data_IF_115398263144
#
_entry.id   IF_115398263144
#
_cell.length_a   1.000
_cell.length_b   1.000
_cell.length_c   1.000
_cell.angle_alpha   90.00
_cell.angle_beta   90.00
_cell.angle_gamma   90.00
#
_symmetry.space_group_name_H-M   'P 1'
#
loop_
_entity.id
_entity.type
_entity.pdbx_description
1 polymer ?
#
# COMPACT_ATOMS: atom_id res chain seq x y z
N UNK A 1 -12.88 0.79 9.86
CA UNK A 1 -11.64 -0.53 9.84
C UNK A 1 -10.65 -0.85 8.53
N UNK A 2 -9.49 0.28 9.12
CA UNK A 2 -8.36 0.08 7.87
C UNK A 2 -7.56 -1.07 7.90
N UNK A 3 -7.97 -2.08 6.91
CA UNK A 3 -7.30 -3.22 7.19
C UNK A 3 -6.15 -3.32 6.08
N UNK A 4 -5.30 -2.91 6.54
CA UNK A 4 -3.31 -3.00 5.90
C UNK A 4 -3.49 -4.03 5.27
N UNK A 5 -2.86 -4.58 4.08
CA UNK A 5 -2.40 -5.40 3.76
C UNK A 5 -0.71 -5.05 3.15
N UNK A 6 0.49 -5.61 3.24
CA UNK A 6 1.49 -5.67 2.83
C UNK A 6 1.89 -6.90 2.42
N UNK A 7 1.91 -6.65 0.61
CA UNK A 7 2.40 -7.77 -0.15
C UNK A 7 4.09 -7.73 0.11
N UNK A 8 4.70 -8.98 0.36
CA UNK A 8 6.21 -8.61 0.83
C UNK A 8 6.80 -8.98 -0.77
N UNK A 9 7.83 -8.54 -0.92
CA UNK A 9 8.71 -9.18 -2.22
C UNK A 9 8.70 -10.28 -2.28
N UNK A 10 8.62 -11.76 -1.49
CA UNK A 10 8.31 -12.64 -1.75
C UNK A 10 6.52 -13.47 -2.41
N UNK A 11 5.60 -12.53 -2.32
CA UNK A 11 4.19 -12.64 -2.33
C UNK A 11 3.40 -13.36 -1.33
N UNK A 12 4.12 -13.57 -0.31
CA UNK A 12 3.59 -13.78 0.76
C UNK A 12 2.32 -12.57 1.64
N UNK A 13 1.29 -13.27 1.63
CA UNK A 13 0.42 -12.09 2.74
C UNK A 13 0.63 -12.12 4.10
N UNK A 14 1.08 -10.60 4.29
CA UNK A 14 1.54 -10.85 5.59
C UNK A 14 0.25 -10.33 6.21
N UNK A 15 -0.33 -10.93 7.22
CA UNK A 15 -1.63 -10.10 7.84
C UNK A 15 -0.67 -8.74 8.47
N UNK A 16 -1.25 -7.79 8.15
CA UNK A 16 -0.96 -7.12 8.70
C UNK A 16 -1.96 -6.34 10.04
N UNK A 17 -1.63 -5.93 10.97
CA UNK A 17 -2.64 -5.68 12.45
C UNK A 17 -3.35 -4.40 11.72
N UNK A 18 -4.66 -4.69 12.19
CA UNK A 18 -5.87 -3.58 12.09
C UNK A 18 -5.57 -2.60 12.86
N UNK A 19 -5.94 -1.23 13.05
CA UNK A 19 -6.04 -0.11 13.25
C UNK A 19 -6.91 0.51 13.82
N UNK A 20 -7.52 -0.34 14.94
CA UNK A 20 -9.48 0.16 15.43
C UNK A 20 -9.30 1.35 16.41
N UNK A 21 -9.73 2.78 15.55
CA UNK A 21 -9.94 3.85 16.88
C UNK A 21 -10.84 3.28 18.01
N UNK A 22 -10.04 4.03 19.44
CA UNK A 22 -11.04 4.05 20.74
C UNK A 22 -11.15 5.31 21.13
N UNK A 23 -12.45 5.53 21.17
CA UNK A 23 -13.17 6.83 21.53
C UNK A 23 -12.88 6.58 22.92
N UNK A 24 -12.57 8.00 24.20
CA UNK A 24 -12.80 7.81 25.33
C UNK A 24 -14.06 6.92 26.12
N UNK A 25 -15.43 6.88 25.57
CA UNK A 25 -15.94 6.02 26.13
C UNK A 25 -15.99 4.86 26.34
N UNK A 26 -15.29 4.15 25.03
CA UNK A 26 -14.74 2.51 24.99
C UNK A 26 -14.17 2.35 25.80
N UNK A 27 -12.77 2.99 25.95
CA UNK A 27 -11.46 3.26 26.55
C UNK A 27 -11.84 3.10 27.90
N UNK A 28 -12.34 3.85 28.37
CA UNK A 28 -12.54 3.96 29.85
C UNK A 28 -13.58 2.78 30.11
N UNK A 29 -14.59 2.71 29.49
CA UNK A 29 -16.36 2.13 29.88
C UNK A 29 -15.53 0.59 30.38
N UNK A 30 -14.78 0.09 29.94
CA UNK A 30 -14.40 -1.54 30.10
C UNK A 30 -14.97 -2.18 29.25
N UNK A 31 -16.15 -2.13 28.23
CA UNK A 31 -16.57 -2.73 27.77
C UNK A 31 -16.36 -3.05 25.83
N UNK A 32 -15.16 -3.39 26.06
CA UNK A 32 -14.51 -3.55 24.95
C UNK A 32 -14.49 -5.10 24.34
N UNK A 33 -15.13 -4.97 22.86
CA UNK A 33 -15.47 -6.47 22.35
C UNK A 33 -13.99 -7.37 22.39
N UNK A 34 -14.22 -8.60 23.05
CA UNK A 34 -13.46 -9.57 22.73
C UNK A 34 -12.11 -9.39 21.31
N UNK A 35 -11.55 -8.83 20.72
CA UNK A 35 -10.35 -8.68 19.61
C UNK A 35 -9.20 -9.55 19.80
N UNK A 36 -8.79 -10.09 18.83
CA UNK A 36 -7.40 -10.42 18.90
C UNK A 36 -6.43 -9.59 18.74
N UNK A 37 -5.93 -9.90 20.09
CA UNK A 37 -4.47 -9.04 20.40
C UNK A 37 -3.36 -9.22 19.32
N UNK A 38 -3.32 -10.07 18.87
CA UNK A 38 -2.35 -10.37 17.35
C UNK A 38 -2.74 -9.40 16.38
N UNK A 39 -3.66 -8.86 15.88
CA UNK A 39 -4.05 -8.83 14.87
C UNK A 39 -4.75 -7.46 14.95
N UNK A 40 -4.70 -6.76 16.03
CA UNK A 40 -4.94 -5.39 16.20
C UNK A 40 -4.32 -4.61 17.23
N UNK A 41 -4.08 -3.06 16.98
CA UNK A 41 -3.48 -2.30 17.24
C UNK A 41 -4.63 -1.43 18.00
N UNK A 42 -4.96 -0.70 18.72
CA UNK A 42 -5.93 0.40 19.36
C UNK A 42 -5.19 1.69 19.45
N UNK A 43 -5.97 2.88 18.91
CA UNK A 43 -5.98 3.64 18.36
C UNK A 43 -6.09 4.75 19.67
N UNK A 44 -5.46 5.80 20.45
CA UNK A 44 -6.29 6.48 21.00
C UNK A 44 -5.93 7.80 20.49
N UNK A 45 -7.41 8.26 20.17
CA UNK A 45 -7.79 9.86 19.08
C UNK A 45 -6.76 10.51 20.02
N UNK A 46 -6.71 11.89 18.58
CA UNK A 46 -5.89 13.02 19.67
C UNK A 46 -6.62 13.98 20.49
N UNK A 47 -8.33 13.94 20.14
CA UNK A 47 -9.38 14.55 21.55
C UNK A 47 -8.75 14.22 23.07
N UNK A 48 -8.56 13.13 22.58
CA UNK A 48 -8.68 12.28 24.16
C UNK A 48 -7.28 12.90 25.15
N UNK A 49 -8.11 13.58 25.85
CA UNK A 49 -7.21 13.95 27.54
C UNK A 49 -6.37 13.26 28.29
N UNK A 50 -5.54 13.09 28.57
CA UNK A 50 -4.66 12.16 29.84
C UNK A 50 -5.01 12.54 30.79
N UNK A 51 -6.41 12.31 31.26
CA UNK A 51 -6.82 12.31 32.57
C UNK A 51 -6.48 10.82 33.55
N UNK A 52 -6.34 11.08 34.44
CA UNK A 52 -6.14 9.73 35.42
C UNK A 52 -6.86 8.48 35.25
N UNK A 53 -8.44 8.95 34.84
CA UNK A 53 -9.40 7.74 34.14
C UNK A 53 -9.10 7.18 33.68
N UNK A 54 -8.13 7.91 31.93
CA UNK A 54 -7.82 7.80 30.52
C UNK A 54 -6.31 6.75 30.82
N UNK A 55 -5.31 6.92 31.92
CA UNK A 55 -3.80 6.54 32.28
C UNK A 55 -4.52 5.48 32.42
N UNK A 56 -5.37 5.59 33.58
CA UNK A 56 -5.52 3.94 34.31
C UNK A 56 -6.05 2.71 33.40
N UNK A 57 -6.96 3.30 32.62
CA UNK A 57 -7.46 2.74 31.06
C UNK A 57 -6.49 1.75 30.38
N UNK A 58 -5.20 2.81 29.74
CA UNK A 58 -4.49 2.32 29.31
C UNK A 58 -3.57 1.73 29.88
N UNK A 59 -2.96 1.66 31.18
CA UNK A 59 -2.51 0.48 31.54
C UNK A 59 -3.02 -0.12 31.86
N UNK A 60 -4.58 -0.92 31.99
CA UNK A 60 -5.46 -1.81 32.65
C UNK A 60 -4.99 -2.33 30.95
N UNK A 61 -5.50 -1.94 29.87
CA UNK A 61 -4.97 -2.46 28.27
C UNK A 61 -3.97 -2.93 28.12
N UNK A 62 -2.70 -2.17 28.46
CA UNK A 62 -1.45 -2.61 28.13
C UNK A 62 -1.20 -3.97 28.98
N UNK A 63 -1.48 -3.95 30.36
CA UNK A 63 -0.96 -5.54 31.41
C UNK A 63 -2.47 -6.49 30.55
N UNK A 64 -3.44 -6.02 30.06
CA UNK A 64 -3.92 -7.60 29.00
C UNK A 64 -3.20 -7.78 27.95
N UNK A 65 -2.29 -7.02 27.61
CA UNK A 65 -1.63 -7.45 26.29
C UNK A 65 -1.94 -6.86 25.04
N UNK A 66 -2.44 -6.13 24.87
CA UNK A 66 -3.05 -5.09 23.76
C UNK A 66 -1.63 -3.90 23.35
N UNK A 67 -1.54 -3.87 22.01
CA UNK A 67 -0.75 -2.65 21.77
C UNK A 67 -1.72 -1.59 20.87
N UNK A 68 -1.22 -0.35 21.66
CA UNK A 68 -2.10 0.75 21.63
C UNK A 68 -1.16 1.64 21.08
N UNK A 69 -1.55 2.61 19.86
CA UNK A 69 -1.34 4.06 19.34
C UNK A 69 -1.66 5.19 19.44
N UNK A 70 -1.34 5.73 19.55
CA UNK A 70 -1.76 7.55 19.86
C UNK A 70 -1.82 8.14 18.32
N UNK A 71 -3.06 8.38 17.94
CA UNK A 71 -3.60 9.10 16.78
C UNK A 71 -3.13 10.35 16.61
N UNK A 72 -2.45 10.76 15.11
CA UNK A 72 -2.43 12.41 15.11
C UNK A 72 -2.01 13.16 15.92
N UNK A 73 -0.69 12.45 16.63
CA UNK A 73 -0.27 13.11 18.12
C UNK A 73 1.08 14.33 17.92
N UNK A 74 0.65 15.19 18.78
CA UNK A 74 1.62 16.44 18.97
C UNK A 74 2.06 16.24 20.23
N UNK A 75 3.27 16.20 20.36
CA UNK A 75 3.78 16.13 21.41
C UNK A 75 3.54 17.24 22.34
N UNK A 76 3.27 16.52 23.60
CA UNK A 76 2.57 17.84 25.17
C UNK A 76 3.53 16.57 26.54
N UNK A 77 4.02 17.20 27.49
CA UNK A 77 4.48 17.27 28.60
C UNK A 77 3.24 16.14 29.26
N UNK A 78 2.19 16.53 29.16
CA UNK A 78 0.89 15.88 29.70
C UNK A 78 0.81 14.15 29.64
N UNK A 79 1.21 13.86 27.97
CA UNK A 79 1.31 12.69 27.62
C UNK A 79 2.53 12.03 27.71
N UNK A 80 3.46 12.07 28.89
CA UNK A 80 4.70 11.68 28.77
C UNK A 80 4.32 9.63 29.75
N UNK A 81 3.09 10.01 30.75
CA UNK A 81 2.85 9.05 31.44
C UNK A 81 1.89 8.01 30.58
N UNK A 82 1.41 8.50 29.30
CA UNK A 82 0.77 6.96 27.89
C UNK A 82 1.42 6.73 27.20
N UNK A 83 2.53 7.52 27.01
CA UNK A 83 3.67 7.14 26.11
C UNK A 83 4.49 5.95 26.16
N UNK A 84 4.40 5.82 27.80
CA UNK A 84 4.99 4.66 28.20
C UNK A 84 4.33 3.54 28.49
N UNK A 85 3.30 3.16 27.78
CA UNK A 85 2.39 2.39 27.42
C UNK A 85 1.76 2.12 25.99
N UNK A 86 2.26 3.27 24.99
CA UNK A 86 2.08 3.29 23.62
C UNK A 86 3.25 2.30 22.59
N UNK A 87 2.74 1.84 21.92
CA UNK A 87 3.71 0.69 21.02
C UNK A 87 4.09 2.00 19.95
N UNK A 88 3.21 2.81 19.60
CA UNK A 88 3.04 3.15 18.00
C UNK A 88 2.78 4.40 18.40
N UNK A 89 3.29 5.74 17.65
CA UNK A 89 2.60 6.78 17.56
C UNK A 89 3.01 7.19 16.38
N UNK A 90 1.62 7.95 15.67
CA UNK A 90 1.20 8.14 14.59
C UNK A 90 1.51 9.73 14.19
N UNK A 91 2.18 10.70 13.45
CA UNK A 91 2.37 11.93 13.42
C UNK A 91 1.98 12.36 11.96
N UNK A 92 1.30 13.11 11.72
CA UNK A 92 0.53 13.73 10.77
C UNK A 92 1.61 15.01 10.35
N UNK A 93 2.54 14.35 9.41
CA UNK A 93 3.74 15.12 8.77
C UNK A 93 3.35 15.87 7.55
N UNK A 94 2.04 16.00 7.50
CA UNK A 94 1.80 17.69 6.57
C UNK A 94 0.96 18.57 7.33
N UNK A 95 1.08 18.24 8.48
CA UNK A 95 0.78 19.65 9.62
C UNK A 95 2.05 20.77 10.63
N UNK A 96 3.18 19.84 9.92
CA UNK A 96 4.52 20.23 10.58
C UNK A 96 5.46 21.19 9.65
N UNK A 97 5.84 21.97 10.08
CA UNK A 97 7.21 22.36 9.16
C UNK A 97 8.43 21.12 9.31
N UNK A 98 9.09 21.44 8.83
CA UNK A 98 10.34 20.07 8.90
C UNK A 98 11.55 20.55 10.24
N UNK A 99 11.32 21.70 10.65
CA UNK A 99 11.90 22.03 12.12
C UNK A 99 10.84 21.41 13.31
N UNK A 100 9.47 21.65 13.40
CA UNK A 100 8.99 21.07 14.30
C UNK A 100 8.77 19.92 14.19
N UNK A 101 8.92 19.16 12.99
CA UNK A 101 8.90 17.71 12.88
C UNK A 101 10.24 16.80 13.35
N UNK A 102 11.14 17.37 12.55
CA UNK A 102 12.26 16.85 13.93
C UNK A 102 12.36 17.19 15.28
N UNK A 103 11.87 18.26 16.21
CA UNK A 103 12.02 18.51 17.22
C UNK A 103 10.96 17.57 18.31
N UNK A 104 9.49 17.47 17.73
CA UNK A 104 9.00 16.37 17.95
C UNK A 104 9.47 14.82 17.78
N UNK A 105 9.87 14.88 16.68
CA UNK A 105 10.49 13.36 17.07
C UNK A 105 11.60 13.68 18.12
N UNK A 106 13.13 13.98 17.95
CA UNK A 106 13.47 13.89 18.59
C UNK A 106 13.06 13.39 20.52
N UNK A 107 12.06 14.40 21.05
CA UNK A 107 11.55 14.19 22.11
C UNK A 107 10.31 12.48 22.29
N UNK A 108 10.32 12.28 20.95
CA UNK A 108 9.20 11.14 20.77
C UNK A 108 10.56 9.36 21.06
N UNK A 109 11.90 9.82 20.33
CA UNK A 109 12.72 9.10 20.02
C UNK A 109 13.19 8.48 21.98
N UNK A 110 12.78 9.85 22.61
CA UNK A 110 13.38 9.08 24.06
C UNK A 110 12.08 8.43 24.64
N UNK A 111 10.87 7.73 24.18
CA UNK A 111 10.17 7.26 24.76
C UNK A 111 9.81 5.82 24.42
N UNK A 112 11.25 5.28 23.53
CA UNK A 112 11.48 4.55 22.69
C UNK A 112 10.32 3.87 22.00
N UNK A 113 9.16 4.59 21.22
CA UNK A 113 8.45 4.09 20.81
C UNK A 113 8.42 4.16 19.04
N UNK A 114 7.57 3.08 18.31
CA UNK A 114 7.50 3.22 17.24
C UNK A 114 6.96 3.94 16.38
N UNK A 115 7.57 5.26 15.42
CA UNK A 115 7.18 6.60 14.96
C UNK A 115 6.44 5.99 13.45
N UNK A 116 5.06 6.51 13.04
CA UNK A 116 4.32 5.99 11.96
C UNK A 116 4.27 7.28 11.20
N UNK A 117 4.52 7.86 9.60
CA UNK A 117 4.23 9.13 9.40
C UNK A 117 3.14 9.54 9.03
N UNK A 118 1.98 9.58 9.08
CA UNK A 118 0.76 9.79 8.28
C UNK A 118 0.79 11.04 7.23
N UNK A 119 -0.41 10.84 6.14
CA UNK A 119 -0.37 11.70 5.21
C UNK A 119 0.64 11.56 4.27
N UNK A 120 1.55 11.15 3.99
CA UNK A 120 2.69 11.24 3.23
C UNK A 120 2.29 11.55 1.75
N UNK A 121 2.46 12.93 1.12
CA UNK A 121 2.13 13.17 -0.41
C UNK A 121 2.84 13.34 -1.24
N UNK A 122 4.22 12.98 -1.03
CA UNK A 122 5.31 12.87 -1.82
C UNK A 122 6.57 11.93 -1.47
N UNK A 123 8.05 11.88 -2.23
CA UNK A 123 8.61 10.99 -2.24
C UNK A 123 9.78 12.40 -1.28
N UNK A 124 10.35 13.20 -1.00
CA UNK A 124 10.95 14.10 -0.15
C UNK A 124 10.15 13.89 0.79
N UNK A 125 8.83 14.09 1.40
CA UNK A 125 8.45 13.79 2.56
C UNK A 125 8.72 12.64 2.98
N UNK A 126 8.59 11.55 2.33
CA UNK A 126 8.59 10.29 2.61
C UNK A 126 10.80 10.32 3.16
N UNK A 127 11.28 10.90 2.29
CA UNK A 127 12.46 10.63 2.01
C UNK A 127 13.07 11.44 3.95
N UNK A 128 12.72 12.32 4.11
CA UNK A 128 13.05 13.11 5.37
C UNK A 128 12.49 12.31 6.25
N UNK A 129 11.23 11.91 6.08
CA UNK A 129 10.56 10.74 7.51
C UNK A 129 11.50 9.75 7.74
N UNK A 130 12.10 9.35 6.85
CA UNK A 130 12.91 8.25 7.03
C UNK A 130 14.30 8.78 7.51
N UNK A 131 15.09 9.60 7.31
CA UNK A 131 16.18 10.72 7.55
C UNK A 131 15.62 11.05 9.23
N UNK A 132 14.54 11.27 9.91
CA UNK A 132 14.11 11.75 10.67
C UNK A 132 14.20 10.27 11.88
N UNK A 133 14.17 9.24 11.27
CA UNK A 133 14.06 7.67 12.15
C UNK A 133 12.43 7.22 11.86
N UNK A 134 11.52 7.39 11.64
CA UNK A 134 10.11 7.23 11.29
C UNK A 134 10.60 5.98 10.71
N UNK A 135 9.59 4.32 11.05
CA UNK A 135 9.66 3.27 10.78
C UNK A 135 8.45 2.79 9.96
N UNK A 136 7.64 3.05 10.14
CA UNK A 136 5.78 2.91 9.44
C UNK A 136 5.45 4.27 8.94
N UNK A 137 4.80 3.71 7.68
CA UNK A 137 4.49 4.88 6.83
C UNK A 137 3.08 4.94 6.11
N UNK A 138 2.86 5.55 6.07
CA UNK A 138 0.90 6.14 5.56
C UNK A 138 0.76 6.85 4.78
N UNK A 139 0.21 7.20 3.68
CA UNK A 139 0.17 8.13 2.69
C UNK A 139 -0.91 7.84 1.48
N UNK A 140 -1.60 8.74 0.64
CA UNK A 140 -1.48 8.19 -0.56
C UNK A 140 -0.83 8.44 -1.84
N UNK A 141 0.16 8.77 -1.15
CA UNK A 141 1.81 8.43 -2.03
C UNK A 141 2.04 7.13 -2.41
N UNK A 142 1.43 6.19 -1.49
CA UNK A 142 1.86 4.93 -1.55
C UNK A 142 1.31 4.39 -2.50
N UNK A 143 -0.23 4.48 -2.76
CA UNK A 143 -1.01 4.24 -4.00
C UNK A 143 -1.09 4.61 -5.26
N UNK A 144 -0.43 5.94 -4.74
CA UNK A 144 0.23 6.79 -6.68
C UNK A 144 1.08 5.73 -7.57
N UNK A 145 1.07 5.40 -8.65
CA UNK A 145 1.97 4.78 -9.47
C UNK A 145 3.03 5.59 -9.52
N UNK A 146 4.10 5.43 -9.00
CA UNK A 146 5.69 6.12 -9.53
C UNK A 146 5.88 5.92 -10.89
N UNK A 147 5.12 7.28 -11.65
CA UNK A 147 6.33 7.56 -12.53
C UNK A 147 7.50 7.18 -12.45
N UNK A 148 7.78 6.18 -12.65
CA UNK A 148 9.27 5.94 -12.57
C UNK A 148 9.64 6.50 -14.17
N UNK A 149 10.41 7.61 -14.04
CA UNK A 149 11.17 8.19 -15.38
C UNK A 149 12.56 6.70 -15.32
N UNK A 150 11.99 5.58 -15.14
CA UNK A 150 13.31 4.66 -15.38
C UNK A 150 13.36 5.04 -17.42
N UNK A 151 14.79 5.29 -17.78
CA UNK A 151 15.22 5.18 -18.98
C UNK A 151 14.58 4.38 -19.22
N UNK A 152 13.15 4.84 -20.29
CA UNK A 152 12.46 3.67 -21.39
C UNK A 152 13.79 2.46 -21.39
N UNK A 153 13.47 1.67 -21.03
CA UNK A 153 14.14 -0.24 -21.34
C UNK A 153 13.47 -0.06 -23.11
N UNK A 154 14.36 0.37 -23.83
CA UNK A 154 14.57 0.65 -24.67
C UNK A 154 13.49 -0.87 -24.99
N UNK A 155 12.37 -1.20 -26.01
CA UNK A 155 12.02 -2.66 -25.92
C UNK A 155 13.14 -3.06 -26.60
N UNK A 156 13.35 -4.32 -26.20
CA UNK A 156 14.73 -4.62 -27.14
C UNK A 156 13.84 -4.93 -28.79
N UNK A 157 14.54 -4.22 -29.50
CA UNK A 157 13.58 -4.54 -30.89
C UNK A 157 13.73 -5.68 -31.11
N UNK A 158 14.58 -6.55 -30.79
CA UNK A 158 14.56 -8.12 -31.02
C UNK A 158 13.44 -8.60 -30.37
N UNK A 159 12.88 -8.34 -29.12
CA UNK A 159 11.79 -9.23 -28.47
C UNK A 159 10.72 -8.85 -29.43
N UNK A 160 10.04 -7.02 -29.78
CA UNK A 160 9.63 -6.76 -30.53
C UNK A 160 9.11 -7.20 -32.01
N UNK A 161 10.06 -7.96 -32.36
CA UNK A 161 10.19 -8.54 -33.62
C UNK A 161 9.98 -10.05 -33.39
N UNK A 162 10.26 -10.50 -32.70
CA UNK A 162 9.64 -12.20 -32.02
C UNK A 162 8.18 -11.95 -31.91
N UNK A 163 7.86 -10.74 -31.31
CA UNK A 163 6.47 -11.22 -31.39
C UNK A 163 5.66 -10.52 -32.37
N UNK A 164 6.00 -9.80 -33.13
CA UNK A 164 5.32 -9.56 -34.57
C UNK A 164 5.80 -11.02 -35.11
N UNK A 165 6.56 -11.70 -34.91
CA UNK A 165 6.66 -13.15 -36.34
C UNK A 165 6.10 -13.77 -35.55
N UNK A 166 5.73 -13.94 -34.13
CA UNK A 166 5.20 -15.14 -33.58
C UNK A 166 2.94 -14.69 -33.86
N UNK A 167 3.01 -13.44 -33.99
CA UNK A 167 1.84 -13.21 -34.00
C UNK A 167 1.18 -13.43 -35.54
N UNK A 168 2.05 -13.21 -36.47
CA UNK A 168 1.58 -13.30 -37.65
C UNK A 168 2.23 -15.11 -38.30
N UNK A 169 2.33 -16.01 -37.41
CA UNK A 169 2.73 -17.43 -37.49
C UNK A 169 1.30 -18.53 -37.65
N UNK A 170 0.81 -18.91 -38.39
CA UNK A 170 -0.46 -19.28 -38.45
C UNK A 170 -0.67 -21.10 -37.66
N UNK A 171 0.60 -21.47 -37.34
CA UNK A 171 1.24 -22.66 -36.23
C UNK A 171 1.36 -22.42 -34.86
N UNK A 172 1.14 -20.81 -34.51
CA UNK A 172 1.31 -20.19 -33.00
C UNK A 172 0.77 -21.09 -31.96
N UNK A 173 1.32 -21.63 -31.02
CA UNK A 173 0.50 -22.16 -29.76
C UNK A 173 0.17 -20.81 -28.53
N UNK A 174 -0.87 -21.11 -27.76
CA UNK A 174 -1.62 -20.22 -27.35
C UNK A 174 -0.04 -20.01 -26.38
N UNK A 175 0.45 -21.23 -25.51
CA UNK A 175 1.88 -20.97 -24.88
C UNK A 175 2.97 -19.99 -25.01
N UNK A 176 3.38 -19.92 -26.72
CA UNK A 176 4.11 -19.37 -27.05
C UNK A 176 3.99 -18.35 -27.28
N UNK A 177 2.83 -17.73 -27.14
CA UNK A 177 2.34 -16.22 -27.38
C UNK A 177 2.25 -15.65 -26.30
N UNK A 178 1.59 -16.47 -25.40
CA UNK A 178 1.37 -16.31 -23.80
C UNK A 178 3.05 -15.42 -23.21
N UNK A 179 3.79 -16.39 -23.30
CA UNK A 179 5.25 -15.98 -22.79
C UNK A 179 5.72 -15.01 -23.44
N UNK A 180 5.85 -14.89 -24.83
CA UNK A 180 5.95 -13.42 -25.42
C UNK A 180 5.22 -12.02 -25.28
N UNK A 181 4.18 -12.37 -24.65
CA UNK A 181 2.89 -11.37 -24.40
C UNK A 181 3.45 -11.05 -22.93
N UNK A 182 3.96 -11.99 -21.97
CA UNK A 182 4.20 -11.38 -20.76
C UNK A 182 5.17 -10.90 -20.21
N UNK A 183 6.31 -10.92 -21.30
CA UNK A 183 7.62 -10.02 -21.35
C UNK A 183 7.21 -8.69 -21.75
N UNK A 184 6.30 -8.28 -22.04
CA UNK A 184 6.01 -6.76 -22.15
C UNK A 184 5.14 -6.39 -21.42
N UNK A 185 4.94 -6.05 -19.91
CA UNK A 185 4.49 -5.60 -18.94
C UNK A 185 3.06 -4.69 -19.50
N UNK A 186 3.51 -3.64 -20.66
CA UNK A 186 2.63 -2.98 -20.58
C UNK A 186 1.79 -3.33 -21.84
N UNK A 187 2.05 -4.29 -22.83
CA UNK A 187 1.51 -4.96 -23.42
C UNK A 187 0.18 -6.03 -23.27
N UNK A 188 0.90 -6.88 -22.21
CA UNK A 188 -0.08 -7.55 -21.53
C UNK A 188 -1.13 -6.15 -20.28
N UNK A 189 -1.09 -5.24 -19.54
CA UNK A 189 -1.84 -4.66 -19.19
C UNK A 189 -2.90 -3.91 -20.29
N UNK A 190 -2.09 -3.33 -21.49
CA UNK A 190 -2.93 -2.84 -22.42
C UNK A 190 -4.37 -3.87 -22.47
N UNK A 191 -4.09 -5.21 -23.12
CA UNK A 191 -5.02 -6.09 -23.80
C UNK A 191 -5.53 -6.99 -22.70
N UNK A 192 -5.25 -7.12 -21.33
CA UNK A 192 -6.16 -7.40 -20.31
C UNK A 192 -7.21 -5.82 -19.68
N UNK A 193 -6.88 -5.00 -20.16
CA UNK A 193 -7.46 -3.70 -19.94
C UNK A 193 -8.93 -3.66 -21.06
N UNK A 194 -8.28 -3.91 -22.20
CA UNK A 194 -9.09 -3.97 -23.47
C UNK A 194 -10.41 -5.27 -22.76
N UNK A 195 -9.76 -6.79 -22.76
CA UNK A 195 -10.31 -7.85 -22.73
C UNK A 195 -11.65 -7.74 -21.65
N UNK A 196 -11.02 -6.86 -20.61
CA UNK A 196 -11.80 -6.64 -19.54
C UNK A 196 -12.94 -5.34 -19.22
N UNK A 197 -12.91 -4.60 -20.86
CA UNK A 197 -13.85 -3.51 -20.70
C UNK A 197 -15.63 -4.08 -21.14
N UNK A 198 -15.50 -3.16 -20.63
CA UNK A 198 -17.48 -3.20 -20.65
C UNK A 198 -17.78 -3.94 -22.33
N UNK A 199 -17.27 -3.55 -23.35
CA UNK A 199 -17.84 -4.16 -24.50
C UNK A 199 -17.68 -5.65 -24.90
N UNK A 200 -17.31 -6.84 -23.62
CA UNK A 200 -17.06 -7.67 -23.54
C UNK A 200 -18.16 -8.83 -22.96
N UNK A 201 -18.63 -7.83 -21.84
CA UNK A 201 -19.60 -8.63 -21.13
C UNK A 201 -19.07 -9.58 -20.27
N UNK A 202 -18.03 -9.21 -19.50
CA UNK A 202 -17.81 -10.51 -19.15
C UNK A 202 -17.77 -10.61 -17.27
N UNK A 203 -18.59 -11.66 -16.92
CA UNK A 203 -19.27 -11.96 -15.80
C UNK A 203 -18.01 -12.15 -14.62
N UNK A 204 -17.22 -12.35 -14.96
CA UNK A 204 -15.65 -12.13 -13.86
C UNK A 204 -14.47 -11.30 -14.47
N UNK A 205 -13.55 -10.93 -13.47
CA UNK A 205 -12.58 -10.04 -14.56
C UNK A 205 -11.41 -11.26 -14.87
N UNK A 206 -10.87 -11.02 -16.14
CA UNK A 206 -9.59 -12.00 -17.05
C UNK A 206 -8.43 -11.36 -15.78
N UNK A 207 -7.59 -12.03 -15.61
CA UNK A 207 -6.33 -11.93 -14.87
C UNK A 207 -5.51 -12.23 -15.24
N UNK A 208 -5.59 -13.41 -16.72
CA UNK A 208 -3.93 -13.72 -17.41
C UNK A 208 -4.05 -13.59 -18.93
N UNK A 209 -3.46 -13.85 -19.10
CA UNK A 209 -3.12 -13.87 -20.86
C UNK A 209 -4.07 -15.03 -21.15
N UNK A 210 -3.50 -15.71 -20.83
CA UNK A 210 -4.09 -17.85 -20.77
C UNK A 210 -5.32 -17.60 -20.70
N UNK A 211 -5.62 -16.91 -19.59
CA UNK A 211 -7.46 -16.60 -19.81
C UNK A 211 -8.23 -15.83 -20.94
N UNK A 212 -7.34 -15.22 -21.28
CA UNK A 212 -8.09 -14.25 -22.47
C UNK A 212 -8.26 -14.73 -23.50
N UNK A 213 -7.02 -16.12 -23.84
CA UNK A 213 -7.08 -16.90 -24.45
C UNK A 213 -7.84 -17.78 -24.96
N UNK A 214 -8.47 -18.47 -23.58
CA UNK A 214 -9.44 -18.95 -23.54
C UNK A 214 -10.93 -18.15 -24.11
N UNK A 215 -11.14 -17.43 -23.37
CA UNK A 215 -12.29 -16.91 -23.33
C UNK A 215 -12.49 -16.01 -25.00
N UNK A 216 -11.93 -15.64 -25.15
CA UNK A 216 -11.81 -14.96 -27.05
C UNK A 216 -11.54 -15.49 -27.74
N UNK A 217 -10.74 -16.97 -27.94
CA UNK A 217 -9.66 -17.54 -29.08
C UNK A 217 -8.63 -17.34 -29.00
N UNK A 218 -7.70 -17.68 -29.37
CA UNK A 218 -6.37 -17.13 -29.66
C UNK A 218 -6.22 -16.10 -30.81
N UNK A 219 -6.88 -16.02 -31.92
CA UNK A 219 -7.31 -15.33 -33.09
C UNK A 219 -7.13 -14.06 -32.38
N UNK A 220 -8.41 -14.19 -31.58
CA UNK A 220 -9.05 -12.37 -31.28
C UNK A 220 -7.83 -12.17 -30.05
N UNK A 221 -7.13 -13.02 -29.73
CA UNK A 221 -5.85 -12.12 -28.34
C UNK A 221 -4.93 -11.33 -29.50
N UNK A 222 -4.64 -12.39 -30.55
CA UNK A 222 -3.33 -12.11 -32.02
C UNK A 222 -4.08 -10.71 -32.35
N UNK A 223 -5.13 -10.46 -32.44
CA UNK A 223 -5.48 -9.40 -33.04
C UNK A 223 -5.43 -7.74 -32.43
N UNK A 224 -5.53 -8.16 -31.35
CA UNK A 224 -5.33 -7.52 -30.35
C UNK A 224 -4.08 -7.05 -29.97
N UNK A 225 -3.20 -8.21 -29.48
CA UNK A 225 -2.16 -7.70 -29.74
C UNK A 225 -1.32 -6.80 -30.71
N UNK A 226 -1.56 -7.58 -31.94
CA UNK A 226 -1.06 -6.58 -33.17
C UNK A 226 -1.98 -5.28 -32.97
N UNK A 227 -2.90 -4.81 -32.85
CA UNK A 227 -3.04 -3.47 -32.81
C UNK A 227 -2.12 -2.55 -32.35
N UNK A 228 -2.44 -3.27 -30.41
CA UNK A 228 -1.38 -2.48 -29.43
C UNK A 228 0.06 -2.48 -29.95
N UNK A 229 0.83 -3.41 -30.11
CA UNK A 229 2.25 -3.31 -30.84
C UNK A 229 2.55 -2.56 -31.79
N UNK A 230 1.46 -2.52 -32.62
CA UNK A 230 1.49 -1.21 -33.90
C UNK A 230 1.63 0.08 -33.26
N UNK A 231 0.37 0.45 -32.42
CA UNK A 231 0.23 1.56 -32.28
C UNK A 231 1.57 2.14 -31.19
N UNK A 232 2.30 1.36 -29.99
CA UNK A 232 3.08 1.73 -29.74
C UNK A 232 4.40 1.87 -30.27
N UNK A 233 4.40 1.65 -31.47
CA UNK A 233 5.68 2.20 -32.13
C UNK A 233 5.53 3.79 -32.94
N UNK A 234 4.40 4.18 -33.14
CA UNK A 234 4.38 5.35 -33.57
C UNK A 234 4.41 6.48 -32.71
N UNK A 235 5.08 6.38 -30.81
CA UNK A 235 5.17 7.51 -30.01
C UNK A 235 6.77 7.74 -30.39
N UNK A 236 7.24 7.77 -31.14
CA UNK A 236 8.92 8.27 -31.45
C UNK A 236 8.36 9.73 -31.73
#
# INVERSE_FOLDING_TARGET
>A
LNAFTSISDSGEQKRVPAFINLPRDLLVGKNLPEFSKKHIVLEILEDIEPDQEVIDAVKALHAEGYRMALDDFVYSPKFDEILKYCKIVKVDVMEHSSEELAEQVEHLKKQKVTLLAEKIETYEKLEECVTLGFKLFQGHFLSKPKLIKGKKIGRSQVALMQLIQELQNPKATPEALEELIIRDPALTYKLLRIVNSAGYHLVRQVESIAQAIVLLGLEQVKKWATLIAMSSSKDK
#
